data_IF_639685314641
#
_entry.id   IF_639685314641
#
_cell.length_a   1.000
_cell.length_b   1.000
_cell.length_c   1.000
_cell.angle_alpha   90.00
_cell.angle_beta   90.00
_cell.angle_gamma   90.00
#
_symmetry.space_group_name_H-M   'P 1'
#
loop_
_entity.id
_entity.type
_entity.pdbx_description
1 polymer ?
#
# COMPACT_ATOMS: atom_id res chain seq x y z
N UNK A 1 -14.79 3.33 1.68
CA UNK A 1 -13.87 4.08 3.33
C UNK A 1 -13.27 5.46 3.15
N UNK A 2 -13.83 6.63 3.01
CA UNK A 2 -13.22 7.88 2.15
C UNK A 2 -12.03 7.92 3.68
N UNK A 3 -12.06 7.74 4.63
CA UNK A 3 -11.09 8.27 5.37
C UNK A 3 -9.73 7.85 5.34
N UNK A 4 -9.74 6.33 5.44
CA UNK A 4 -8.58 5.65 4.51
C UNK A 4 -7.89 5.80 4.07
N UNK A 5 -8.52 6.49 2.73
CA UNK A 5 -7.66 6.72 1.54
C UNK A 5 -7.13 7.85 1.74
N UNK A 6 -7.59 8.95 2.63
CA UNK A 6 -7.25 10.53 2.76
C UNK A 6 -5.87 10.06 3.49
N UNK A 7 -5.70 8.95 4.68
CA UNK A 7 -4.53 8.64 5.41
C UNK A 7 -3.27 8.26 4.52
N UNK A 8 -4.08 7.83 3.44
CA UNK A 8 -2.48 6.92 2.45
C UNK A 8 -2.34 8.10 1.56
N UNK A 9 -3.47 8.90 0.90
CA UNK A 9 -3.04 10.16 0.53
C UNK A 9 -2.13 11.16 0.95
N UNK A 10 -2.12 11.28 2.40
CA UNK A 10 -1.27 11.98 3.10
C UNK A 10 -0.03 12.09 2.84
N UNK A 11 0.19 10.21 2.41
CA UNK A 11 1.59 9.82 3.11
C UNK A 11 2.25 10.09 1.52
N UNK A 12 1.18 9.99 0.57
CA UNK A 12 2.24 10.26 -0.91
C UNK A 12 2.14 11.21 -0.98
N UNK A 13 1.49 12.23 -0.31
CA UNK A 13 1.88 13.61 -0.32
C UNK A 13 3.37 13.90 0.13
N UNK A 14 3.94 13.27 0.55
CA UNK A 14 5.37 12.94 1.19
C UNK A 14 6.46 12.92 0.02
N UNK A 15 6.23 12.74 -0.97
CA UNK A 15 6.95 12.10 -1.82
C UNK A 15 6.39 13.38 -3.49
N UNK A 16 5.03 13.27 -3.67
CA UNK A 16 4.60 14.03 -4.91
C UNK A 16 3.21 14.87 -4.14
N UNK A 17 3.53 16.25 -4.55
CA UNK A 17 2.88 17.16 -3.41
C UNK A 17 1.33 17.39 -3.99
N UNK A 18 0.48 17.34 -4.09
CA UNK A 18 -1.04 17.83 -4.26
C UNK A 18 -1.16 18.63 -5.90
N UNK A 19 -1.11 18.00 -6.56
CA UNK A 19 -1.52 18.57 -7.91
C UNK A 19 0.14 18.12 -9.13
N UNK A 20 1.16 17.22 -8.50
CA UNK A 20 1.96 16.81 -8.85
C UNK A 20 1.70 15.54 -10.68
N UNK A 21 1.89 16.24 -11.78
CA UNK A 21 1.82 15.43 -12.54
C UNK A 21 3.01 14.44 -12.37
N UNK A 22 2.60 13.22 -12.28
CA UNK A 22 3.28 11.96 -12.36
C UNK A 22 3.72 11.14 -13.47
N UNK A 23 3.24 11.80 -14.81
CA UNK A 23 3.56 11.37 -16.29
C UNK A 23 5.39 11.53 -15.94
N UNK A 24 5.54 12.77 -15.40
CA UNK A 24 7.13 13.17 -15.49
C UNK A 24 8.19 12.64 -14.92
N UNK A 25 7.72 11.62 -13.69
CA UNK A 25 8.66 10.22 -12.94
C UNK A 25 8.91 9.33 -13.32
N UNK A 26 9.62 8.83 -13.57
CA UNK A 26 10.21 7.29 -13.90
C UNK A 26 9.17 6.30 -13.22
N UNK A 27 9.50 5.44 -13.95
CA UNK A 27 8.29 4.29 -13.62
C UNK A 27 9.30 3.28 -12.19
N UNK A 28 10.49 3.10 -12.53
CA UNK A 28 11.26 3.09 -11.01
C UNK A 28 11.55 4.05 -9.60
N UNK A 29 11.00 5.25 -9.98
CA UNK A 29 10.66 6.55 -9.02
C UNK A 29 9.59 6.21 -8.42
N UNK A 30 8.19 5.36 -9.25
CA UNK A 30 6.95 5.23 -8.24
C UNK A 30 7.23 4.09 -7.58
N UNK A 31 7.58 2.84 -8.54
CA UNK A 31 8.09 1.44 -7.84
C UNK A 31 8.88 1.93 -6.57
N UNK A 32 9.69 2.69 -6.17
CA UNK A 32 10.63 2.70 -5.24
C UNK A 32 9.35 3.21 -4.07
N UNK A 33 8.70 4.57 -4.43
CA UNK A 33 7.80 5.52 -3.64
C UNK A 33 6.56 3.96 -2.78
N UNK A 34 6.56 3.31 -3.99
CA UNK A 34 5.33 2.03 -3.38
C UNK A 34 5.72 1.35 -2.58
N UNK A 35 7.24 0.60 -2.72
CA UNK A 35 7.93 -0.01 -2.17
C UNK A 35 8.05 0.43 -0.75
N UNK A 36 8.40 1.74 -0.34
CA UNK A 36 9.07 2.77 1.13
C UNK A 36 7.46 2.74 1.48
N UNK A 37 6.42 2.62 0.48
CA UNK A 37 5.41 2.84 1.61
C UNK A 37 5.07 1.50 2.33
N UNK A 38 4.83 0.59 1.32
CA UNK A 38 4.20 -1.14 1.14
C UNK A 38 4.69 -1.35 2.32
N UNK A 39 6.47 -1.12 2.72
CA UNK A 39 7.17 -1.55 4.08
C UNK A 39 7.18 -0.98 5.09
N UNK A 40 6.32 0.39 5.27
CA UNK A 40 6.52 1.04 6.27
C UNK A 40 5.40 0.65 7.39
N UNK A 41 5.62 0.58 8.89
CA UNK A 41 4.90 -0.09 9.38
C UNK A 41 4.26 0.88 9.83
N UNK A 42 2.76 0.58 10.41
CA UNK A 42 1.89 1.19 10.39
C UNK A 42 1.57 0.93 11.61
N UNK A 43 1.27 2.08 12.65
CA UNK A 43 0.64 2.09 14.12
C UNK A 43 -1.00 1.57 14.06
N UNK A 44 -1.76 1.68 12.88
CA UNK A 44 -3.53 0.82 12.35
C UNK A 44 -3.26 0.09 12.25
N UNK A 45 -1.96 -1.09 11.68
CA UNK A 45 -1.82 -2.22 11.38
C UNK A 45 -0.98 -2.87 12.59
N UNK A 46 -0.83 -2.48 13.53
CA UNK A 46 -0.22 -2.87 15.02
C UNK A 46 1.09 -3.24 14.71
N UNK A 47 1.73 -1.83 13.74
CA UNK A 47 3.35 -1.80 13.83
C UNK A 47 3.66 -2.87 12.66
N UNK A 48 2.93 -3.28 12.59
CA UNK A 48 3.05 -4.50 10.61
C UNK A 48 3.31 -3.43 9.28
N UNK A 49 3.93 -4.23 8.51
CA UNK A 49 3.56 -3.04 7.50
C UNK A 49 2.23 -3.42 6.50
N UNK A 50 1.85 -2.57 5.57
CA UNK A 50 0.87 -2.86 4.52
C UNK A 50 0.87 -3.87 3.73
N UNK A 51 2.44 -4.52 3.22
CA UNK A 51 2.65 -5.78 2.43
C UNK A 51 2.45 -7.29 3.49
N UNK A 52 2.87 -7.37 4.87
CA UNK A 52 3.09 -8.25 5.41
C UNK A 52 1.48 -8.17 5.67
N UNK A 53 0.50 -7.56 6.15
CA UNK A 53 -1.17 -7.88 6.28
C UNK A 53 -1.89 -8.34 4.74
N UNK A 54 -1.23 -7.64 3.83
CA UNK A 54 -1.80 -8.20 2.50
C UNK A 54 -1.53 -9.55 2.41
N UNK A 55 -0.02 -10.09 2.36
CA UNK A 55 0.23 -11.43 2.12
C UNK A 55 -0.52 -12.34 2.67
N UNK A 56 -0.99 -11.96 3.67
CA UNK A 56 -1.59 -12.90 5.25
C UNK A 56 -3.20 -12.48 4.59
N UNK A 57 -3.75 -11.46 4.38
CA UNK A 57 -4.68 -11.67 3.97
C UNK A 57 -4.89 -12.43 2.98
N UNK A 58 -4.43 -12.76 1.80
CA UNK A 58 -4.15 -13.36 0.29
C UNK A 58 -4.56 -15.00 0.64
N UNK A 59 -3.19 -15.40 1.66
CA UNK A 59 -3.00 -16.43 2.31
C UNK A 59 -4.29 -17.14 2.51
N UNK A 60 -5.33 -16.13 3.82
CA UNK A 60 -6.44 -16.64 4.33
C UNK A 60 -7.44 -16.22 3.12
N UNK A 61 -7.74 -15.76 2.19
CA UNK A 61 -8.25 -15.99 0.78
C UNK A 61 -8.09 -17.36 0.27
N UNK A 62 -6.82 -17.42 0.02
CA UNK A 62 -6.70 -18.59 -0.89
C UNK A 62 -6.77 -19.83 -0.07
N UNK A 63 -6.94 -20.28 1.10
CA UNK A 63 -7.61 -21.22 2.19
C UNK A 63 -8.76 -21.38 2.43
N UNK A 64 -9.40 -20.41 2.21
CA UNK A 64 -10.69 -20.68 2.29
C UNK A 64 -11.61 -20.92 0.63
N UNK A 65 -10.98 -20.51 -0.43
CA UNK A 65 -10.87 -20.69 -1.74
C UNK A 65 -10.93 -22.99 -1.64
N UNK A 66 -9.96 -22.79 -0.94
CA UNK A 66 -10.23 -24.55 -1.07
C UNK A 66 -11.54 -25.28 -0.68
N UNK A 67 -12.20 -24.87 -1.21
CA UNK A 67 -13.45 -26.30 -1.76
C UNK A 67 -13.35 -25.73 -3.33
N UNK A 68 -13.33 -26.57 -4.37
CA UNK A 68 -12.78 -26.69 -5.83
C UNK A 68 -11.52 -26.71 -6.36
N UNK A 69 -10.75 -27.29 -6.73
CA UNK A 69 -10.27 -28.21 -7.95
C UNK A 69 -9.68 -29.43 -7.07
#
# INVERSE_FOLDING_TARGET
QRPTNENTNGLLRQYFPKGTDLSGYSQRRLTQVAEELNNRPRKSLGFRTPAEVMTQQVRELHAGVALQT
#
